data_IF_657705216938
#
_entry.id   IF_657705216938
#
_cell.length_a   1.000
_cell.length_b   1.000
_cell.length_c   1.000
_cell.angle_alpha   90.00
_cell.angle_beta   90.00
_cell.angle_gamma   90.00
#
_symmetry.space_group_name_H-M   'P 1'
#
loop_
_entity.id
_entity.type
_entity.pdbx_description
1 polymer ?
#
# COMPACT_ATOMS: atom_id res chain seq x y z
N UNK A 1 0.67 5.42 -22.40
CA UNK A 1 0.09 5.74 -21.37
C UNK A 1 -1.28 4.78 -21.40
N UNK A 2 -1.84 4.85 -20.50
CA UNK A 2 -3.06 3.89 -20.44
C UNK A 2 -4.64 4.35 -21.08
N UNK A 3 -4.81 3.34 -21.79
CA UNK A 3 -5.96 4.23 -22.55
C UNK A 3 -7.51 4.07 -21.45
N UNK A 4 -7.42 4.50 -20.17
CA UNK A 4 -8.62 4.70 -19.44
C UNK A 4 -7.91 5.87 -19.22
N UNK A 5 -6.65 6.00 -18.78
CA UNK A 5 -5.81 7.51 -18.06
C UNK A 5 -6.43 8.15 -19.58
N UNK A 6 -6.00 8.02 -20.62
CA UNK A 6 -6.52 9.01 -21.81
C UNK A 6 -8.01 9.10 -22.11
N UNK A 7 -8.97 8.64 -21.95
CA UNK A 7 -10.12 8.18 -21.81
C UNK A 7 -10.64 9.63 -20.67
N UNK A 8 -10.06 9.44 -19.70
CA UNK A 8 -9.98 10.47 -18.49
C UNK A 8 -9.77 12.11 -18.67
N UNK A 9 -8.24 12.20 -19.58
CA UNK A 9 -7.91 12.87 -19.89
C UNK A 9 -8.79 14.12 -20.93
N UNK A 10 -9.40 13.18 -22.06
CA UNK A 10 -9.83 13.80 -22.98
C UNK A 10 -11.21 13.80 -22.35
N UNK A 11 -11.72 13.15 -21.67
CA UNK A 11 -13.04 13.42 -21.12
C UNK A 11 -13.10 15.19 -19.93
N UNK A 12 -12.21 15.44 -19.46
CA UNK A 12 -11.39 16.45 -18.24
C UNK A 12 -11.29 17.48 -19.57
N UNK A 13 -11.00 17.52 -20.56
CA UNK A 13 -10.45 18.67 -21.67
C UNK A 13 -11.83 18.66 -22.27
N UNK A 14 -12.76 17.94 -22.94
CA UNK A 14 -13.88 17.83 -22.94
C UNK A 14 -14.78 19.04 -22.43
N UNK A 15 -14.94 18.52 -21.13
CA UNK A 15 -15.65 18.87 -19.66
C UNK A 15 -15.50 20.29 -19.47
N UNK A 16 -13.99 20.46 -19.79
CA UNK A 16 -13.52 21.82 -19.04
C UNK A 16 -14.19 22.95 -20.10
N UNK A 17 -13.62 22.38 -21.51
CA UNK A 17 -13.95 23.33 -22.05
C UNK A 17 -15.62 23.47 -22.78
N UNK A 18 -16.06 22.88 -22.06
CA UNK A 18 -17.78 22.90 -22.34
C UNK A 18 -18.06 23.63 -21.21
N UNK A 19 -17.80 23.98 -20.06
CA UNK A 19 -17.47 24.25 -18.55
C UNK A 19 -17.50 25.89 -19.51
N UNK A 20 -16.05 26.08 -19.81
CA UNK A 20 -16.03 27.34 -20.34
C UNK A 20 -16.83 27.93 -21.22
N UNK A 21 -17.68 27.46 -22.25
CA UNK A 21 -18.65 27.92 -23.02
C UNK A 21 -19.85 28.16 -22.11
N UNK A 22 -20.09 27.13 -21.17
CA UNK A 22 -21.58 27.16 -20.08
C UNK A 22 -21.59 28.48 -19.41
N UNK A 23 -20.61 28.90 -19.16
CA UNK A 23 -19.94 29.49 -18.02
C UNK A 23 -20.79 29.85 -16.77
N UNK A 24 -21.44 28.28 -16.01
CA UNK A 24 -22.28 28.41 -15.13
C UNK A 24 -21.48 27.71 -13.77
N UNK A 25 -21.13 27.98 -12.53
CA UNK A 25 -20.18 27.75 -11.07
C UNK A 25 -20.37 26.21 -11.21
N UNK A 26 -21.54 25.27 -11.92
CA UNK A 26 -21.83 24.01 -11.43
C UNK A 26 -21.23 23.52 -12.48
N UNK A 27 -21.04 24.08 -13.61
CA UNK A 27 -20.46 22.56 -14.73
C UNK A 27 -18.61 23.15 -14.14
N UNK A 28 -18.44 23.81 -13.35
CA UNK A 28 -16.69 23.85 -13.00
C UNK A 28 -16.79 22.88 -12.30
N UNK A 29 -17.85 22.83 -10.77
CA UNK A 29 -17.53 21.91 -10.03
C UNK A 29 -18.07 20.33 -10.42
N UNK A 30 -18.30 20.07 -11.38
CA UNK A 30 -18.36 18.71 -12.58
C UNK A 30 -17.24 18.59 -12.83
N UNK A 31 -16.08 19.44 -14.17
CA UNK A 31 -14.83 19.03 -14.20
C UNK A 31 -13.99 19.37 -13.23
N UNK A 32 -13.97 19.78 -12.18
CA UNK A 32 -13.00 19.64 -11.11
C UNK A 32 -13.51 18.12 -10.39
N UNK A 33 -14.70 17.86 -10.14
CA UNK A 33 -14.78 16.37 -9.71
C UNK A 33 -14.23 15.38 -10.56
N UNK A 34 -14.32 15.58 -12.18
CA UNK A 34 -13.81 14.54 -12.83
C UNK A 34 -12.07 14.52 -12.65
N UNK A 35 -11.55 15.91 -12.28
CA UNK A 35 -10.04 16.36 -12.22
C UNK A 35 -9.99 14.74 -11.19
N UNK A 36 -10.64 15.32 -9.84
CA UNK A 36 -10.12 14.81 -8.74
C UNK A 36 -10.28 12.91 -8.69
N UNK A 37 -11.19 12.73 -9.73
CA UNK A 37 -11.72 11.51 -9.79
C UNK A 37 -10.45 10.63 -10.95
N UNK A 38 -9.13 11.58 -11.35
CA UNK A 38 -8.46 10.95 -12.22
C UNK A 38 -7.27 9.77 -11.49
N UNK A 39 -7.64 9.00 -12.15
CA UNK A 39 -6.76 7.43 -11.40
C UNK A 39 -5.78 6.85 -12.66
N UNK A 40 -5.14 6.31 -12.65
CA UNK A 40 -4.04 5.34 -13.56
C UNK A 40 -4.59 3.94 -13.29
N UNK A 41 -5.71 3.09 -14.02
CA UNK A 41 -5.64 2.02 -13.33
C UNK A 41 -4.72 1.09 -13.91
N UNK A 42 -3.87 1.56 -15.19
CA UNK A 42 -2.99 0.52 -15.57
C UNK A 42 -1.56 0.62 -14.69
N UNK A 43 -1.12 2.06 -13.94
CA UNK A 43 -0.33 1.66 -13.04
C UNK A 43 -0.81 0.95 -11.32
N UNK A 44 -2.13 1.00 -11.16
CA UNK A 44 -2.63 0.47 -10.56
C UNK A 44 -2.77 -1.88 -10.74
N UNK A 45 -2.82 -1.58 -12.27
CA UNK A 45 -2.72 -3.07 -12.76
C UNK A 45 -1.35 -3.45 -12.61
N UNK A 46 0.14 -2.79 -12.50
CA UNK A 46 0.82 -3.34 -12.46
C UNK A 46 1.48 -3.49 -11.33
N UNK A 47 1.21 -2.20 -10.17
CA UNK A 47 1.21 -2.67 -8.66
C UNK A 47 0.56 -3.84 -8.52
N UNK A 48 -0.49 -4.20 -8.87
CA UNK A 48 -1.40 -5.28 -8.70
C UNK A 48 -0.11 -6.85 -8.76
N UNK A 49 0.31 -6.52 -10.25
CA UNK A 49 1.58 -7.51 -10.51
C UNK A 49 2.45 -7.76 -8.96
N UNK A 50 3.45 -6.50 -8.88
CA UNK A 50 4.01 -6.49 -7.93
C UNK A 50 3.96 -7.40 -6.64
N UNK A 51 2.26 -6.83 -6.09
CA UNK A 51 2.24 -7.49 -5.22
C UNK A 51 2.01 -8.63 -4.86
N UNK A 52 1.14 -8.92 -6.19
CA UNK A 52 0.89 -10.26 -6.70
C UNK A 52 1.82 -11.22 -7.60
N UNK A 53 3.09 -11.95 -7.17
CA UNK A 53 3.52 -12.83 -7.53
C UNK A 53 4.02 -14.31 -6.66
N UNK A 54 3.98 -15.34 -7.41
CA UNK A 54 4.27 -15.87 -9.02
C UNK A 54 3.49 -15.29 -10.07
N UNK A 55 3.58 -14.56 -10.98
CA UNK A 55 2.64 -14.37 -11.73
C UNK A 55 1.60 -14.11 -12.30
N UNK A 56 1.21 -13.70 -11.11
CA UNK A 56 -0.40 -13.08 -10.54
C UNK A 56 -1.99 -14.14 -10.55
N UNK A 57 -1.86 -15.44 -9.97
CA UNK A 57 -0.30 -16.06 -9.19
C UNK A 57 -0.03 -15.35 -7.32
N UNK A 58 -0.72 -14.92 -6.94
CA UNK A 58 -0.50 -14.96 -5.68
C UNK A 58 -0.24 -15.80 -4.52
N UNK A 59 0.13 -15.63 -3.20
CA UNK A 59 1.58 -16.17 -2.24
C UNK A 59 2.32 -16.47 -2.86
N UNK A 60 3.29 -15.32 -2.89
CA UNK A 60 4.66 -15.28 -3.40
C UNK A 60 6.12 -16.47 -2.44
N UNK A 61 6.27 -16.80 -3.99
CA UNK A 61 6.85 -17.54 -4.41
C UNK A 61 8.47 -17.64 -2.96
N UNK A 62 8.20 -16.48 -2.94
CA UNK A 62 10.11 -16.42 -2.12
C UNK A 62 9.44 -16.89 0.01
N UNK A 63 8.40 -16.22 0.06
CA UNK A 63 7.81 -16.39 1.42
C UNK A 63 7.55 -17.47 1.58
N UNK A 64 7.22 -18.71 0.32
CA UNK A 64 6.56 -20.37 0.36
C UNK A 64 8.14 -21.01 0.29
N UNK A 65 8.94 -20.31 -0.74
CA UNK A 65 10.41 -20.97 0.00
C UNK A 65 11.36 -20.71 1.00
N UNK A 66 11.07 -19.64 1.88
CA UNK A 66 11.89 -19.12 2.69
C UNK A 66 10.81 -20.47 4.35
N UNK A 67 9.54 -20.11 3.77
CA UNK A 67 8.98 -21.18 5.45
C UNK A 67 9.54 -22.68 4.56
N UNK A 68 9.43 -23.19 3.85
CA UNK A 68 10.28 -24.75 3.17
C UNK A 68 11.86 -24.88 3.47
N UNK A 69 12.57 -24.08 3.38
CA UNK A 69 14.15 -24.13 3.75
C UNK A 69 14.22 -23.73 5.54
N UNK A 70 13.29 -22.77 6.04
CA UNK A 70 13.17 -22.65 7.63
C UNK A 70 13.07 -23.92 7.95
N UNK A 71 11.74 -24.46 7.54
CA UNK A 71 11.36 -25.92 8.11
C UNK A 71 12.56 -27.51 7.41
N UNK A 72 13.33 -27.26 6.31
CA UNK A 72 14.24 -28.69 6.19
C UNK A 72 15.30 -28.10 7.24
N UNK A 73 15.56 -26.63 7.38
CA UNK A 73 16.88 -26.83 8.47
C UNK A 73 16.27 -27.47 9.98
N UNK A 74 15.28 -26.74 10.85
CA UNK A 74 14.49 -27.38 11.21
C UNK A 74 14.70 -29.06 11.55
N UNK A 75 14.18 -29.64 10.47
CA UNK A 75 14.11 -30.87 10.36
C UNK A 75 15.73 -31.42 10.42
N UNK A 76 16.61 -30.62 9.25
CA UNK A 76 17.95 -31.00 9.38
C UNK A 76 19.13 -31.07 10.94
N UNK A 77 18.66 -30.05 11.52
CA UNK A 77 19.36 -29.99 13.07
C UNK A 77 18.59 -31.47 14.22
N UNK A 78 17.63 -31.18 13.84
CA UNK A 78 16.55 -32.87 14.42
C UNK A 78 17.39 -34.03 14.29
N UNK A 79 17.28 -34.35 12.82
CA UNK A 79 17.82 -35.64 12.36
C UNK A 79 19.51 -36.01 12.38
N UNK A 80 19.97 -34.76 11.43
CA UNK A 80 21.70 -35.08 11.71
C UNK A 80 22.31 -34.34 12.54
N UNK A 81 22.30 -33.67 13.38
CA UNK A 81 22.34 -32.86 14.62
C UNK A 81 22.29 -33.50 15.91
N UNK A 82 21.13 -34.43 15.80
CA UNK A 82 20.36 -34.65 16.85
C UNK A 82 19.98 -33.79 18.49
N UNK A 83 20.17 -32.46 17.79
CA UNK A 83 18.92 -31.27 18.71
C UNK A 83 17.88 -32.17 19.30
N UNK A 84 18.51 -32.22 20.84
CA UNK A 84 17.03 -32.81 21.34
C UNK A 84 16.95 -31.62 22.82
N UNK A 85 15.72 -32.04 23.08
CA UNK A 85 15.30 -31.25 24.84
C UNK A 85 14.30 -29.94 24.33
N UNK A 86 14.36 -29.45 25.60
CA UNK A 86 13.75 -27.98 26.00
C UNK A 86 13.83 -26.67 24.93
N UNK A 87 14.97 -26.69 24.79
CA UNK A 87 16.14 -25.65 24.40
C UNK A 87 15.21 -26.08 22.44
N UNK A 88 15.50 -27.08 21.88
CA UNK A 88 14.55 -27.14 20.44
C UNK A 88 13.46 -27.22 20.49
N UNK A 89 12.95 -27.67 21.45
CA UNK A 89 11.34 -27.75 21.16
C UNK A 89 10.47 -25.81 21.34
N UNK A 90 11.52 -25.05 22.12
CA UNK A 90 11.35 -23.67 22.01
C UNK A 90 11.78 -23.09 20.78
N UNK A 91 12.73 -23.54 20.14
CA UNK A 91 12.77 -23.10 19.22
C UNK A 91 12.00 -23.62 17.74
N UNK A 92 11.77 -24.52 17.71
CA UNK A 92 10.34 -25.21 16.58
C UNK A 92 9.17 -24.28 17.12
N UNK A 93 8.74 -24.04 18.95
CA UNK A 93 7.69 -23.19 19.00
C UNK A 93 8.10 -21.78 17.72
N UNK A 94 8.83 -20.99 17.99
CA UNK A 94 9.39 -19.71 17.75
C UNK A 94 9.61 -20.35 16.18
N UNK A 95 9.71 -21.27 15.64
CA UNK A 95 9.95 -21.60 13.91
C UNK A 95 8.16 -21.71 13.16
N UNK A 96 7.40 -22.19 14.08
CA UNK A 96 6.05 -22.01 14.02
C UNK A 96 5.30 -20.86 14.08
N UNK A 97 5.91 -20.04 14.63
CA UNK A 97 4.79 -18.96 15.21
C UNK A 97 5.48 -18.12 13.76
N UNK A 98 7.04 -18.03 13.16
CA UNK A 98 7.51 -17.12 12.23
C UNK A 98 6.87 -17.98 10.86
N UNK A 99 6.41 -19.24 11.03
CA UNK A 99 5.80 -19.95 9.53
C UNK A 99 4.11 -19.32 9.82
N UNK A 100 3.65 -19.00 10.41
CA UNK A 100 2.48 -18.45 10.74
C UNK A 100 2.18 -17.20 10.34
N UNK A 101 3.30 -16.31 10.89
CA UNK A 101 3.64 -15.05 10.56
C UNK A 101 3.52 -14.64 8.86
N UNK A 102 4.33 -15.19 8.47
CA UNK A 102 5.28 -15.37 6.96
C UNK A 102 3.77 -15.69 6.33
N UNK A 103 2.91 -16.44 6.55
CA UNK A 103 1.78 -17.17 5.78
C UNK A 103 0.65 -15.80 5.77
N UNK A 104 0.39 -15.20 7.11
CA UNK A 104 0.00 -13.78 7.22
C UNK A 104 0.27 -12.88 6.66
N UNK A 105 1.11 -12.94 6.13
CA UNK A 105 1.91 -11.45 5.39
C UNK A 105 1.67 -12.08 4.12
N UNK A 106 1.91 -13.04 3.42
CA UNK A 106 1.15 -13.87 1.83
C UNK A 106 0.37 -13.43 2.03
N UNK A 107 -0.68 -13.52 2.70
CA UNK A 107 -1.96 -13.60 2.33
C UNK A 107 -2.76 -12.07 2.48
N UNK A 108 -1.93 -11.19 3.14
CA UNK A 108 -2.02 -9.79 3.36
C UNK A 108 -1.19 -8.88 1.69
N UNK A 109 -0.12 -9.93 1.11
CA UNK A 109 -0.33 -9.36 -0.15
C UNK A 109 -0.95 -9.84 -0.86
N UNK A 110 -1.86 -10.48 -1.23
CA UNK A 110 -2.68 -11.24 -1.87
C UNK A 110 -3.89 -10.04 -2.21
N UNK A 111 -4.38 -9.84 -0.58
CA UNK A 111 -5.28 -8.75 0.24
C UNK A 111 -5.31 -7.75 -0.99
N UNK A 112 -4.28 -6.72 -0.49
CA UNK A 112 -3.75 -5.95 -1.45
C UNK A 112 -3.69 -5.73 -2.96
N UNK A 113 -3.19 -7.04 -3.34
CA UNK A 113 -2.86 -7.14 -4.94
C UNK A 113 -4.55 -7.42 -5.63
N UNK A 114 -5.19 -8.17 -4.70
CA UNK A 114 -6.65 -8.18 -5.10
C UNK A 114 -7.79 -6.59 -4.97
N UNK A 115 -7.34 -5.95 -3.50
CA UNK A 115 -7.94 -4.69 -3.87
C UNK A 115 -7.28 -3.60 -4.67
N UNK A 116 -6.44 -3.57 -5.32
CA UNK A 116 -5.65 -2.90 -6.27
C UNK A 116 -6.20 -3.44 -7.80
N UNK A 117 -6.68 -4.57 -8.51
CA UNK A 117 -7.60 -5.54 -8.67
C UNK A 117 -8.42 -4.64 -8.98
N UNK A 118 -9.30 -5.04 -7.58
CA UNK A 118 -10.71 -4.45 -7.85
C UNK A 118 -10.90 -2.92 -8.01
N UNK A 119 -10.15 -2.10 -7.69
CA UNK A 119 -10.03 -0.45 -7.76
C UNK A 119 -9.66 -0.27 -9.32
N UNK A 120 -8.70 -1.14 -10.13
CA UNK A 120 -8.24 -0.64 -11.56
C UNK A 120 -9.73 -1.07 -12.25
N UNK A 121 -10.32 -2.23 -12.12
CA UNK A 121 -11.69 -2.27 -12.93
C UNK A 121 -12.69 -1.31 -12.19
N UNK A 122 -12.57 -0.94 -11.36
CA UNK A 122 -13.83 0.45 -10.72
C UNK A 122 -13.44 1.89 -11.96
N UNK A 123 -11.91 1.89 -11.73
CA UNK A 123 -11.40 3.28 -12.18
C UNK A 123 -11.53 3.01 -13.95
N UNK A 124 -11.45 1.79 -14.67
CA UNK A 124 -11.85 1.68 -15.95
C UNK A 124 -13.43 1.61 -16.22
N UNK A 125 -14.38 1.58 -15.21
CA UNK A 125 -15.26 1.69 -15.44
C UNK A 125 -15.79 3.17 -15.05
N UNK A 126 -15.79 3.83 -14.29
CA UNK A 126 -14.91 5.30 -14.19
C UNK A 126 -15.03 6.24 -15.01
N UNK A 127 -13.90 5.41 -16.06
CA UNK A 127 -13.40 6.30 -17.15
C UNK A 127 -14.25 6.67 -18.36
N UNK A 128 -15.50 4.98 -18.31
CA UNK A 128 -16.70 5.32 -19.32
C UNK A 128 -17.25 6.34 -18.61
N UNK A 129 -17.85 6.27 -17.55
CA UNK A 129 -18.89 7.05 -17.44
C UNK A 129 -18.21 8.82 -16.86
N UNK A 130 -16.66 9.04 -16.80
CA UNK A 130 -15.87 10.52 -17.30
C UNK A 130 -16.38 10.57 -18.66
N UNK A 131 -16.50 10.05 -19.36
CA UNK A 131 -16.68 10.43 -20.86
C UNK A 131 -17.91 10.17 -21.41
N UNK A 132 -19.40 9.78 -20.98
CA UNK A 132 -20.32 9.85 -20.63
C UNK A 132 -20.92 11.58 -20.09
N UNK A 133 -20.14 11.92 -19.26
CA UNK A 133 -20.21 13.17 -18.58
C UNK A 133 -19.92 14.44 -19.44
N UNK A 134 -18.62 14.01 -19.66
CA UNK A 134 -18.31 15.43 -20.89
C UNK A 134 -18.93 14.99 -22.40
N UNK A 135 -19.30 13.96 -22.70
CA UNK A 135 -20.71 14.23 -24.02
C UNK A 135 -21.83 15.06 -23.93
N UNK A 136 -22.44 14.55 -22.30
CA UNK A 136 -23.09 15.17 -22.00
C UNK A 136 -23.18 16.65 -21.91
N UNK A 137 -22.02 17.33 -21.14
CA UNK A 137 -21.44 18.35 -20.52
C UNK A 137 -21.51 19.19 -22.70
N UNK A 138 -20.88 18.68 -23.13
CA UNK A 138 -20.41 18.73 -24.77
C UNK A 138 -21.99 18.84 -25.63
N UNK A 139 -23.15 18.67 -25.97
CA UNK A 139 -24.45 18.72 -25.94
C UNK A 139 -25.20 19.96 -25.38
N UNK A 140 -24.95 20.28 -24.20
CA UNK A 140 -25.58 21.28 -23.71
C UNK A 140 -24.46 22.24 -23.83
N UNK A 141 -23.18 22.67 -24.53
CA UNK A 141 -22.62 23.45 -24.55
C UNK A 141 -23.13 24.25 -25.92
N UNK A 142 -22.82 23.44 -26.89
CA UNK A 142 -23.74 23.19 -28.50
C UNK A 142 -24.69 23.37 -28.18
N UNK A 143 -25.59 23.45 -27.72
CA UNK A 143 -27.10 23.96 -27.42
C UNK A 143 -26.86 25.14 -27.18
N UNK A 144 -26.44 25.79 -26.37
CA UNK A 144 -25.72 26.85 -25.91
C UNK A 144 -25.61 27.96 -27.03
N UNK A 145 -24.52 27.22 -27.48
CA UNK A 145 -23.93 27.99 -28.70
C UNK A 145 -25.87 28.38 -29.99
N UNK A 146 -26.07 27.68 -30.35
CA UNK A 146 -27.23 27.60 -30.79
C UNK A 146 -28.36 28.58 -30.88
N UNK A 147 -28.74 28.35 -29.40
CA UNK A 147 -29.48 29.12 -28.76
C UNK A 147 -28.77 30.74 -28.47
N UNK A 148 -27.58 31.19 -28.25
CA UNK A 148 -27.15 32.23 -27.79
C UNK A 148 -27.07 32.95 -29.91
N UNK A 149 -27.02 31.92 -31.03
CA UNK A 149 -27.13 32.75 -31.84
C UNK A 149 -28.53 33.55 -31.91
N UNK A 150 -29.29 32.92 -31.18
CA UNK A 150 -31.02 33.54 -31.63
C UNK A 150 -31.58 34.69 -30.43
N UNK A 151 -31.32 35.63 -30.39
CA UNK A 151 -31.43 36.78 -28.68
C UNK A 151 -33.31 35.69 -28.40
N UNK A 152 -33.85 36.02 -29.19
CA UNK A 152 -35.31 36.00 -28.34
C UNK A 152 -35.21 34.37 -27.86
N UNK A 153 -34.64 33.30 -27.97
CA UNK A 153 -34.40 31.92 -27.39
C UNK A 153 -33.25 31.82 -26.57
N UNK A 154 -32.32 32.94 -26.05
CA UNK A 154 -31.45 32.95 -25.32
C UNK A 154 -31.66 32.75 -23.87
N UNK A 155 -32.51 33.59 -23.50
CA UNK A 155 -32.55 33.28 -22.08
C UNK A 155 -33.34 31.98 -21.30
N UNK A 156 -34.48 31.33 -22.24
CA UNK A 156 -34.89 29.49 -22.36
C UNK A 156 -33.74 28.87 -22.62
N UNK A 157 -32.80 29.23 -23.22
CA UNK A 157 -32.06 28.25 -24.04
C UNK A 157 -30.83 28.42 -22.36
N UNK A 158 -30.59 29.36 -21.72
CA UNK A 158 -29.91 29.30 -20.59
C UNK A 158 -30.39 28.59 -19.19
N UNK A 159 -31.58 28.59 -18.88
CA UNK A 159 -32.52 28.12 -17.91
C UNK A 159 -32.69 26.88 -18.35
N UNK A 160 -32.94 26.28 -19.31
CA UNK A 160 -32.90 24.95 -19.75
C UNK A 160 -31.18 24.46 -19.39
N UNK A 161 -30.08 24.85 -19.99
CA UNK A 161 -28.72 24.22 -19.74
C UNK A 161 -28.69 24.90 -18.47
N UNK A 162 -28.86 25.45 -17.60
CA UNK A 162 -28.49 25.41 -16.11
C UNK A 162 -29.64 24.07 -15.44
N UNK A 163 -30.89 23.52 -16.00
CA UNK A 163 -31.38 22.29 -15.23
C UNK A 163 -30.46 21.59 -15.64
N UNK A 164 -30.14 21.19 -16.76
CA UNK A 164 -29.53 20.10 -17.53
C UNK A 164 -28.25 19.52 -16.61
N UNK A 165 -27.43 20.87 -16.24
CA UNK A 165 -26.27 20.81 -15.52
C UNK A 165 -26.50 20.49 -14.05
N UNK A 166 -27.52 20.83 -13.58
CA UNK A 166 -28.05 20.31 -11.92
C UNK A 166 -28.64 19.44 -12.33
N UNK A 167 -29.50 18.84 -13.11
CA UNK A 167 -29.56 17.31 -13.20
C UNK A 167 -28.55 16.34 -13.25
N UNK A 168 -27.36 16.34 -14.11
CA UNK A 168 -26.16 15.83 -14.30
C UNK A 168 -25.51 16.10 -12.66
N UNK A 169 -25.76 17.17 -12.12
CA UNK A 169 -25.07 17.14 -10.47
C UNK A 169 -25.46 16.26 -9.39
N UNK A 170 -27.09 16.39 -9.53
CA UNK A 170 -27.73 15.50 -8.52
C UNK A 170 -27.36 14.39 -9.19
N UNK A 171 -27.37 13.82 -10.22
CA UNK A 171 -26.80 12.30 -10.30
C UNK A 171 -25.10 12.32 -9.81
N UNK A 172 -24.57 12.87 -10.43
CA UNK A 172 -23.20 12.64 -10.15
C UNK A 172 -23.12 12.50 -8.68
N UNK A 173 -23.45 13.39 -7.63
CA UNK A 173 -23.17 14.16 -6.60
C UNK A 173 -23.15 12.74 -5.51
N UNK A 174 -23.88 11.49 -5.39
CA UNK A 174 -23.58 10.01 -4.54
C UNK A 174 -22.80 9.62 -4.79
N UNK A 175 -22.08 10.00 -6.53
CA UNK A 175 -21.13 8.70 -6.98
C UNK A 175 -19.61 9.24 -6.19
N UNK A 176 -19.29 11.39 -6.32
CA UNK A 176 -18.78 11.99 -5.89
C UNK A 176 -18.80 11.77 -4.26
N UNK A 177 -19.80 11.64 -3.30
CA UNK A 177 -19.83 11.23 -1.96
C UNK A 177 -19.53 10.04 -1.80
N UNK A 178 -19.38 8.97 -2.64
CA UNK A 178 -19.27 7.38 -2.10
C UNK A 178 -17.54 7.22 -2.61
N UNK A 179 -16.87 7.92 -3.57
CA UNK A 179 -15.64 7.92 -3.67
C UNK A 179 -14.67 9.23 -2.89
N UNK A 180 -15.59 10.10 -2.48
CA UNK A 180 -14.68 10.92 -1.69
C UNK A 180 -14.59 10.00 -0.25
N UNK A 181 -15.78 9.77 0.36
CA UNK A 181 -15.65 8.35 1.95
C UNK A 181 -14.91 7.48 1.56
N UNK A 182 -14.60 6.75 0.56
CA UNK A 182 -13.94 5.60 0.65
C UNK A 182 -12.35 6.55 0.43
N UNK A 183 -12.07 7.67 -0.32
CA UNK A 183 -10.88 8.13 -0.28
C UNK A 183 -10.28 8.69 1.41
N UNK A 184 -11.62 9.25 1.80
CA UNK A 184 -11.00 9.46 3.65
C UNK A 184 -10.73 7.88 4.11
N UNK A 185 -11.53 7.14 4.14
CA UNK A 185 -11.69 5.85 4.66
C UNK A 185 -9.93 5.29 4.41
N UNK A 186 -9.68 5.20 3.41
CA UNK A 186 -8.38 4.32 3.20
C UNK A 186 -7.40 5.02 3.33
N UNK A 187 -7.52 6.63 3.32
CA UNK A 187 -5.94 7.75 4.14
C UNK A 187 -6.59 7.85 5.33
N UNK A 188 -7.32 7.69 5.76
CA UNK A 188 -7.50 7.59 7.58
C UNK A 188 -6.94 6.18 8.08
N UNK A 189 -7.27 5.03 7.58
CA UNK A 189 -6.33 3.34 7.57
C UNK A 189 -4.94 4.05 7.51
N UNK A 190 -4.38 4.03 6.43
CA UNK A 190 -3.34 4.31 6.12
C UNK A 190 -2.65 5.24 7.41
N UNK A 191 -2.89 6.74 7.84
CA UNK A 191 -2.21 6.95 9.10
C UNK A 191 -2.03 6.41 10.32
N UNK A 192 -3.20 6.00 10.69
CA UNK A 192 -3.31 4.54 11.52
C UNK A 192 -1.95 3.78 11.38
N UNK A 193 -1.90 3.01 10.37
CA UNK A 193 -1.28 1.80 10.51
C UNK A 193 0.47 2.79 10.67
N UNK A 194 0.44 3.56 9.89
CA UNK A 194 1.67 4.86 10.18
C UNK A 194 1.90 4.82 11.63
N UNK A 195 0.94 5.42 12.51
CA UNK A 195 1.31 5.83 13.57
C UNK A 195 1.37 3.98 14.64
N UNK A 196 0.63 3.21 14.20
CA UNK A 196 0.95 1.71 14.71
C UNK A 196 2.77 1.63 14.58
N UNK A 197 3.00 1.35 13.08
CA UNK A 197 3.98 0.93 12.81
C UNK A 197 5.32 1.68 13.57
N UNK A 198 5.28 3.57 13.99
CA UNK A 198 6.08 4.08 14.13
C UNK A 198 6.11 3.50 16.19
N UNK A 199 5.06 3.29 16.62
CA UNK A 199 5.21 2.45 17.99
C UNK A 199 5.38 1.23 18.33
N UNK A 200 5.53 0.34 17.54
CA UNK A 200 6.63 -1.17 16.67
C UNK A 200 7.61 -0.48 17.35
N UNK A 201 8.18 0.57 16.25
CA UNK A 201 9.88 0.47 15.99
C UNK A 201 10.10 1.41 17.25
N UNK A 202 9.38 2.19 17.88
CA UNK A 202 9.80 2.49 19.21
C UNK A 202 9.64 1.63 20.29
N UNK A 203 9.45 0.55 20.35
CA UNK A 203 9.19 -0.42 20.91
C UNK A 203 10.46 -1.30 20.83
N UNK A 204 11.21 -1.27 19.51
CA UNK A 204 12.17 -2.16 19.11
C UNK A 204 13.28 -1.60 19.26
N UNK A 205 13.14 -0.12 19.54
CA UNK A 205 14.22 0.41 20.03
C UNK A 205 14.39 0.68 21.92
N UNK A 206 13.22 0.87 22.24
CA UNK A 206 13.67 0.50 23.35
C UNK A 206 13.55 -0.61 24.23
N UNK A 207 13.57 -1.61 23.31
CA UNK A 207 14.26 -3.29 23.45
C UNK A 207 15.95 -2.95 23.60
N UNK A 208 16.39 -2.77 24.60
CA UNK A 208 17.57 -2.78 24.93
C UNK A 208 17.89 -4.00 25.13
N UNK A 209 19.06 -5.00 25.02
CA UNK A 209 19.72 -6.15 24.97
C UNK A 209 19.38 -6.58 25.96
N UNK A 210 18.13 -7.60 26.60
CA UNK A 210 18.22 -8.05 27.51
C UNK A 210 19.82 -8.47 28.10
N UNK A 211 19.74 -7.91 28.78
CA UNK A 211 21.04 -8.48 29.61
C UNK A 211 20.56 -9.73 29.90
N UNK A 212 21.96 -10.47 29.37
CA UNK A 212 22.15 -11.82 29.85
C UNK A 212 22.18 -12.25 30.47
N UNK A 213 21.37 -12.31 31.69
CA UNK A 213 21.55 -12.86 33.40
C UNK A 213 22.45 -14.18 33.33
N UNK A 214 22.62 -14.57 32.53
CA UNK A 214 23.41 -16.06 32.74
C UNK A 214 24.50 -15.59 31.81
N UNK A 215 25.66 -15.47 31.69
CA UNK A 215 26.70 -15.33 30.39
C UNK A 215 27.46 -16.74 30.03
N UNK A 216 26.62 -17.66 30.46
CA UNK A 216 26.71 -18.96 29.70
C UNK A 216 26.94 -19.17 28.42
N UNK A 217 27.97 -18.30 28.05
CA UNK A 217 28.72 -18.60 26.55
C UNK A 217 29.37 -20.10 26.00
N UNK A 218 28.55 -20.47 24.83
CA UNK A 218 29.86 -22.16 24.58
C UNK A 218 31.27 -21.53 23.79
N UNK A 219 32.21 -21.38 24.85
CA UNK A 219 33.40 -21.24 24.37
C UNK A 219 34.37 -22.39 23.85
N UNK A 220 35.14 -22.44 22.79
CA UNK A 220 36.37 -23.68 22.07
C UNK A 220 37.19 -24.00 23.40
N UNK A 221 37.40 -25.36 23.63
CA UNK A 221 38.50 -25.70 25.02
C UNK A 221 39.54 -25.53 23.91
N UNK A 222 40.51 -24.81 24.40
CA UNK A 222 41.67 -24.60 23.01
C UNK A 222 42.41 -26.28 23.04
N UNK A 223 42.06 -27.30 24.18
CA UNK A 223 42.99 -28.06 23.73
C UNK A 223 42.21 -29.65 23.37
N UNK A 224 40.44 -29.19 23.43
CA UNK A 224 39.95 -30.43 23.05
C UNK A 224 39.13 -30.31 21.49
N UNK A 225 39.00 -28.88 21.45
CA UNK A 225 38.40 -28.68 20.32
C UNK A 225 36.99 -28.85 20.99
N UNK A 226 36.58 -28.99 22.28
CA UNK A 226 34.60 -29.28 22.87
C UNK A 226 34.41 -27.95 23.34
N UNK A 227 33.10 -27.90 23.00
CA UNK A 227 32.22 -26.74 23.37
C UNK A 227 32.41 -26.95 25.01
N UNK A 228 32.49 -25.73 25.61
CA UNK A 228 32.55 -25.72 27.11
C UNK A 228 32.05 -24.52 27.50
N UNK A 229 30.94 -24.34 28.62
CA UNK A 229 30.72 -23.24 29.22
C UNK A 229 31.74 -22.72 29.50
N UNK A 230 31.65 -21.53 29.01
CA UNK A 230 32.18 -20.21 30.02
C UNK A 230 31.74 -18.79 30.03
N UNK A 231 32.14 -18.54 31.27
CA UNK A 231 30.95 -17.26 31.57
C UNK A 231 31.68 -15.96 30.98
N UNK A 232 30.94 -15.43 30.17
CA UNK A 232 31.49 -13.67 29.53
C UNK A 232 31.37 -12.96 30.53
N UNK A 233 32.77 -12.79 31.29
CA UNK A 233 32.77 -12.01 32.14
C UNK A 233 32.59 -10.34 31.17
N UNK A 234 31.10 -9.96 31.34
CA UNK A 234 31.10 -8.20 30.85
C UNK A 234 32.15 -7.18 30.70
N UNK A 235 32.98 -7.72 30.30
CA UNK A 235 34.24 -6.35 30.44
C UNK A 235 33.65 -4.92 30.04
N UNK A 236 32.18 -4.43 30.40
CA UNK A 236 31.86 -2.97 29.78
C UNK A 236 31.42 -2.29 30.94
N UNK A 237 32.18 -3.08 32.44
CA UNK A 237 31.80 -1.98 33.22
C UNK A 237 33.30 -1.90 33.68
N UNK A 238 34.32 -2.30 32.89
CA UNK A 238 35.71 -1.73 33.82
C UNK A 238 36.73 -1.77 32.72
N UNK A 239 37.07 -0.15 32.46
CA UNK A 239 37.57 0.13 31.16
C UNK A 239 38.94 -0.53 30.19
N UNK A 240 38.43 -0.10 28.91
CA UNK A 240 39.84 -1.00 28.05
C UNK A 240 41.08 0.44 28.24
N UNK A 241 41.44 -0.65 29.20
CA UNK A 241 42.88 -0.62 29.12
C UNK A 241 43.59 -1.83 28.33
N UNK A 242 44.63 -1.47 26.93
CA UNK A 242 44.99 -2.32 26.10
C UNK A 242 46.46 -3.03 26.69
N UNK A 243 46.74 -4.36 26.76
CA UNK A 243 47.70 -4.98 26.87
C UNK A 243 48.88 -4.18 25.75
N UNK A 244 49.59 -3.31 26.53
CA UNK A 244 50.92 -3.06 25.82
C UNK A 244 51.86 -2.03 26.16
N UNK A 245 51.07 -1.30 27.26
CA UNK A 245 52.12 0.08 27.89
C UNK A 245 52.98 -0.26 28.63
N UNK A 246 54.08 -1.06 28.25
CA UNK A 246 55.42 -0.93 29.56
C UNK A 246 55.65 0.86 29.37
N UNK A 247 55.47 0.79 31.12
CA UNK A 247 55.56 2.25 31.50
C UNK A 247 57.28 2.52 30.92
N UNK A 248 57.55 3.44 30.38
CA UNK A 248 59.22 3.71 30.16
C UNK A 248 59.55 4.36 32.11
N UNK A 249 60.97 4.04 32.30
CA UNK A 249 61.57 4.15 33.52
C UNK A 249 61.76 5.89 33.98
#
# INVERSE_FOLDING_TARGET
MGLATERFLGAIAVAAASAAFIRHPLAYSVTAALGVIMADPDSMREAMKEWMTKEEGGQTAELQELQASVASLAEHLEKDAHWEGEAFNAFNELLKEFTKQTGNAAMQRDSVGNALKSSAKLYDVLSWVAVAVAAVMAIIARYLVVTRANPPAAPAGEAAAAAGVQTLWTKLKPVMRGLLTMAFTVGGTYQVVQMMSMNQMMKFQSMEAMPMYNSLALGNDANSGALIPVTIEDKKTSGLTVPGQTAPA
#
